data_IF_692362423373
#
_entry.id   IF_692362423373
#
_cell.length_a   1.000
_cell.length_b   1.000
_cell.length_c   1.000
_cell.angle_alpha   90.00
_cell.angle_beta   90.00
_cell.angle_gamma   90.00
#
_symmetry.space_group_name_H-M   'P 1'
#
loop_
_entity.id
_entity.type
_entity.pdbx_description
1 polymer ?
#
# COMPACT_ATOMS: atom_id res chain seq x y z
N UNK A 1 -24.49 10.92 31.18
CA UNK A 1 -24.38 9.59 30.40
C UNK A 1 -23.41 9.40 30.26
N UNK A 2 -23.53 7.86 29.31
CA UNK A 2 -22.22 6.92 29.09
C UNK A 2 -21.10 7.81 27.92
N UNK A 3 -19.66 8.15 27.89
CA UNK A 3 -19.20 8.14 26.93
C UNK A 3 -19.54 7.69 25.74
N UNK A 4 -19.62 8.18 24.14
CA UNK A 4 -19.57 7.34 23.01
C UNK A 4 -18.48 5.76 23.11
N UNK A 5 -18.70 4.96 22.83
CA UNK A 5 -17.98 3.76 22.32
C UNK A 5 -18.78 3.11 21.07
N UNK A 6 -17.60 3.27 20.01
CA UNK A 6 -17.88 2.10 18.74
C UNK A 6 -17.35 0.59 19.13
N UNK A 7 -18.59 -0.09 19.09
CA UNK A 7 -18.65 -1.69 19.25
C UNK A 7 -17.86 -1.96 19.23
N UNK A 8 -16.99 -1.95 17.28
CA UNK A 8 -15.99 -2.44 16.53
C UNK A 8 -14.75 -1.57 16.00
N UNK A 9 -14.35 -0.54 17.14
CA UNK A 9 -13.16 0.39 17.16
C UNK A 9 -12.36 -0.63 17.07
N UNK A 10 -11.94 -1.86 18.57
CA UNK A 10 -10.76 -2.58 17.85
C UNK A 10 -10.55 -3.64 16.36
N UNK A 11 -11.42 -3.50 15.57
CA UNK A 11 -11.61 -4.15 14.37
C UNK A 11 -11.48 -3.24 13.24
N UNK A 12 -11.89 -2.08 13.57
CA UNK A 12 -11.09 -0.91 12.82
C UNK A 12 -9.45 -0.49 12.88
N UNK A 13 -9.19 -0.69 14.30
CA UNK A 13 -7.86 -0.59 14.28
C UNK A 13 -7.01 -1.54 13.92
N UNK A 14 -7.13 -2.55 14.30
CA UNK A 14 -6.42 -3.91 13.58
C UNK A 14 -6.52 -4.11 12.12
N UNK A 15 -7.92 -3.67 11.47
CA UNK A 15 -7.62 -3.54 9.68
C UNK A 15 -7.22 -2.29 9.67
N UNK A 16 -6.59 -1.23 9.96
CA UNK A 16 -5.54 -0.03 9.42
C UNK A 16 -4.19 -0.32 9.82
N UNK A 17 -4.02 -0.96 11.11
CA UNK A 17 -2.87 -1.91 11.00
C UNK A 17 -2.19 -3.12 10.02
N UNK A 18 -3.81 -3.80 10.03
CA UNK A 18 -2.76 -4.52 8.64
C UNK A 18 -2.73 -4.22 7.29
N UNK A 19 -3.41 -2.86 6.65
CA UNK A 19 -3.33 -2.02 5.88
C UNK A 19 -1.91 -1.32 5.69
N UNK A 20 -1.39 -0.79 7.19
CA UNK A 20 0.13 -0.11 7.25
C UNK A 20 1.13 -1.16 6.52
N UNK A 21 1.17 -2.30 7.37
CA UNK A 21 1.83 -3.26 6.95
C UNK A 21 1.92 -3.80 5.09
N UNK A 22 0.49 -3.91 5.27
CA UNK A 22 0.36 -4.68 3.24
C UNK A 22 1.25 -2.53 2.54
N UNK A 23 1.28 -1.89 2.71
CA UNK A 23 1.60 -0.78 2.38
C UNK A 23 3.76 -0.72 2.19
N UNK A 24 3.92 -0.95 3.56
CA UNK A 24 5.26 -1.48 3.82
C UNK A 24 5.77 -2.56 3.35
N UNK A 25 4.45 -3.68 2.36
CA UNK A 25 5.17 -4.90 1.80
C UNK A 25 5.34 -4.01 0.25
N UNK A 26 4.47 -3.54 0.09
CA UNK A 26 4.52 -2.91 -1.22
C UNK A 26 5.47 -2.26 -1.44
N UNK A 27 5.75 -1.24 -0.19
CA UNK A 27 7.16 -0.23 -0.34
C UNK A 27 8.53 -1.42 -0.84
N UNK A 28 8.79 -2.53 -0.15
CA UNK A 28 9.82 -3.56 -0.11
C UNK A 28 9.92 -4.21 -1.61
N UNK A 29 8.33 -4.28 -2.19
CA UNK A 29 8.41 -4.83 -3.49
C UNK A 29 8.87 -3.74 -4.50
N UNK A 30 8.65 -2.71 -4.52
CA UNK A 30 8.99 -1.80 -5.38
C UNK A 30 10.52 -0.92 -4.98
N UNK A 31 11.38 -1.41 -4.33
CA UNK A 31 12.86 -1.35 -3.91
C UNK A 31 13.32 -2.33 -4.57
N UNK A 32 12.79 -3.84 -4.46
CA UNK A 32 13.25 -5.09 -5.22
C UNK A 32 13.31 -5.01 -6.67
N UNK A 33 12.08 -4.19 -7.05
CA UNK A 33 11.79 -3.94 -8.53
C UNK A 33 13.09 -3.20 -9.03
N UNK A 34 13.68 -2.31 -8.16
CA UNK A 34 14.41 -1.36 -8.35
C UNK A 34 15.77 -2.04 -8.40
N UNK A 35 16.27 -2.56 -7.57
CA UNK A 35 17.58 -3.51 -7.68
C UNK A 35 17.49 -4.16 -9.11
N UNK A 36 16.44 -4.82 -9.58
CA UNK A 36 16.23 -5.93 -9.98
C UNK A 36 16.67 -4.98 -11.80
N UNK A 37 15.76 -3.86 -11.46
CA UNK A 37 16.05 -2.81 -13.00
C UNK A 37 17.80 -2.24 -12.62
N UNK A 38 18.47 -2.00 -11.97
CA UNK A 38 19.16 -1.37 -11.52
C UNK A 38 20.67 -2.88 -12.30
N UNK A 39 20.49 -4.20 -11.74
CA UNK A 39 21.02 -4.97 -12.14
C UNK A 39 21.23 -5.20 -13.56
N UNK A 40 19.61 -5.31 -14.15
CA UNK A 40 19.82 -5.42 -15.58
C UNK A 40 20.24 -4.71 -16.52
N UNK A 41 20.14 -3.28 -16.01
CA UNK A 41 20.98 -1.85 -16.52
C UNK A 41 22.14 -2.30 -16.30
N UNK A 42 23.17 -2.53 -15.13
CA UNK A 42 24.83 -2.87 -15.54
C UNK A 42 24.64 -3.91 -16.09
N UNK A 43 24.26 -4.94 -16.35
CA UNK A 43 23.99 -6.29 -17.31
C UNK A 43 24.51 -5.58 -18.80
N UNK A 44 23.36 -4.99 -18.73
CA UNK A 44 23.15 -4.26 -20.37
C UNK A 44 24.41 -3.61 -20.66
N UNK A 45 25.11 -2.71 -19.80
CA UNK A 45 26.30 -1.59 -20.25
C UNK A 45 27.39 -2.93 -20.03
N UNK A 46 27.39 -3.84 -19.60
CA UNK A 46 28.41 -4.70 -19.48
C UNK A 46 28.71 -5.50 -20.96
N UNK A 47 27.65 -5.75 -21.05
CA UNK A 47 27.30 -6.56 -22.58
C UNK A 47 27.59 -5.88 -23.76
N UNK A 48 26.96 -4.28 -23.97
CA UNK A 48 27.51 -3.46 -25.02
C UNK A 48 29.40 -3.04 -24.64
N UNK A 49 30.07 -3.16 -23.81
CA UNK A 49 31.19 -2.91 -23.85
C UNK A 49 32.50 -4.13 -24.17
N UNK A 50 31.47 -5.60 -23.76
CA UNK A 50 32.16 -6.53 -24.13
C UNK A 50 32.45 -6.86 -25.82
N UNK A 51 31.02 -6.47 -26.28
CA UNK A 51 30.59 -6.37 -27.78
C UNK A 51 31.56 -5.24 -28.48
N UNK A 52 31.56 -4.10 -28.53
CA UNK A 52 32.60 -3.11 -28.89
C UNK A 52 33.76 -3.62 -28.60
N UNK A 53 34.48 -4.22 -27.65
CA UNK A 53 36.36 -4.99 -27.45
C UNK A 53 36.26 -5.93 -28.34
N UNK A 54 34.54 -6.94 -28.54
CA UNK A 54 35.22 -7.99 -29.48
C UNK A 54 34.94 -7.23 -30.93
N UNK A 55 34.18 -6.19 -31.54
CA UNK A 55 33.93 -5.80 -32.74
C UNK A 55 35.31 -5.16 -33.14
N UNK A 56 36.18 -4.05 -31.64
CA UNK A 56 37.32 -3.73 -32.57
C UNK A 56 38.43 -4.84 -32.50
N UNK A 57 38.83 -5.37 -31.78
CA UNK A 57 39.71 -6.85 -31.94
C UNK A 57 39.12 -7.60 -33.21
N UNK A 58 37.68 -7.57 -33.96
CA UNK A 58 37.68 -8.87 -35.14
C UNK A 58 38.35 -7.88 -36.02
N UNK A 59 38.09 -6.29 -36.18
CA UNK A 59 38.59 -5.33 -37.24
C UNK A 59 39.59 -5.93 -37.34
N UNK A 60 40.45 -5.77 -36.66
CA UNK A 60 42.27 -6.22 -36.37
C UNK A 60 42.85 -7.21 -36.72
N UNK A 61 42.36 -8.41 -36.10
CA UNK A 61 42.81 -9.90 -36.52
C UNK A 61 42.28 -10.75 -34.65
N UNK A 62 41.63 -11.58 -34.76
CA UNK A 62 41.03 -12.54 -34.09
C UNK A 62 41.28 -13.67 -34.18
N UNK A 63 41.89 -15.02 -33.20
CA UNK A 63 41.80 -16.12 -32.89
C UNK A 63 40.20 -16.23 -33.64
N UNK A 64 39.94 -17.77 -34.00
CA UNK A 64 38.83 -18.61 -33.80
C UNK A 64 38.38 -18.92 -32.50
N UNK A 65 39.33 -19.16 -31.72
CA UNK A 65 39.02 -19.64 -30.24
C UNK A 65 38.56 -18.41 -29.22
N UNK A 66 38.96 -17.37 -29.53
CA UNK A 66 39.02 -15.88 -28.99
C UNK A 66 37.13 -15.41 -29.78
N UNK A 67 37.03 -15.35 -30.55
CA UNK A 67 35.86 -15.29 -31.71
C UNK A 67 34.84 -16.62 -30.85
N UNK A 68 35.30 -17.84 -30.57
CA UNK A 68 33.90 -17.97 -29.69
C UNK A 68 34.01 -18.02 -28.68
N UNK A 69 35.00 -17.72 -27.66
CA UNK A 69 35.06 -17.23 -26.39
C UNK A 69 34.03 -15.79 -26.53
N UNK A 70 33.85 -14.95 -26.59
CA UNK A 70 33.82 -13.82 -26.97
C UNK A 70 31.89 -13.84 -27.41
N UNK A 71 31.61 -14.99 -27.92
CA UNK A 71 30.08 -15.16 -28.59
C UNK A 71 29.56 -16.09 -27.27
N UNK A 72 30.65 -16.88 -26.89
CA UNK A 72 29.70 -17.11 -25.11
C UNK A 72 29.86 -16.53 -24.15
N UNK A 73 30.55 -15.86 -24.02
CA UNK A 73 30.86 -14.61 -22.91
C UNK A 73 29.11 -14.15 -23.07
N UNK A 74 29.22 -13.32 -24.31
CA UNK A 74 28.00 -12.17 -24.65
C UNK A 74 26.36 -13.47 -24.52
N UNK A 75 25.95 -14.75 -25.05
CA UNK A 75 25.16 -15.28 -24.82
C UNK A 75 24.86 -15.74 -23.58
N UNK A 76 26.14 -15.69 -22.79
CA UNK A 76 25.90 -16.29 -21.57
C UNK A 76 25.13 -15.09 -20.68
N UNK A 77 25.56 -13.51 -20.97
CA UNK A 77 25.19 -12.60 -20.79
C UNK A 77 23.74 -11.95 -20.91
N UNK A 78 23.76 -12.33 -22.11
CA UNK A 78 22.01 -12.39 -22.49
C UNK A 78 20.89 -13.38 -21.90
N UNK A 79 21.57 -14.35 -21.65
CA UNK A 79 20.95 -15.65 -20.74
C UNK A 79 19.91 -14.77 -19.06
N UNK A 80 21.53 -14.37 -18.56
CA UNK A 80 21.49 -13.42 -17.08
C UNK A 80 20.10 -12.36 -17.23
N UNK A 81 20.10 -11.51 -18.30
CA UNK A 81 19.55 -10.29 -19.03
C UNK A 81 17.95 -10.77 -18.80
N UNK A 82 17.86 -12.03 -20.17
CA UNK A 82 16.54 -12.39 -19.76
C UNK A 82 15.97 -13.22 -18.29
N UNK A 83 16.48 -14.00 -17.78
CA UNK A 83 16.01 -14.34 -16.85
C UNK A 83 15.93 -13.36 -15.71
N UNK A 84 16.77 -12.31 -15.29
CA UNK A 84 16.17 -11.15 -15.00
C UNK A 84 14.95 -10.41 -15.22
N UNK A 85 14.91 -10.11 -16.42
CA UNK A 85 13.77 -9.38 -16.94
C UNK A 85 12.68 -10.58 -16.49
N UNK A 86 12.70 -12.19 -16.50
CA UNK A 86 11.41 -12.77 -15.89
C UNK A 86 11.41 -12.35 -14.51
N UNK A 87 12.14 -12.17 -13.35
CA UNK A 87 12.39 -11.80 -12.61
C UNK A 87 11.51 -10.73 -12.12
N UNK A 88 11.65 -9.76 -12.85
CA UNK A 88 11.22 -8.43 -13.08
C UNK A 88 9.76 -8.13 -13.50
N UNK A 89 9.34 -8.61 -14.10
CA UNK A 89 8.06 -8.79 -14.42
C UNK A 89 7.37 -9.94 -13.18
N UNK A 90 7.70 -10.87 -12.96
CA UNK A 90 7.09 -11.76 -11.67
C UNK A 90 6.77 -10.47 -10.30
N UNK A 91 7.90 -9.47 -9.95
CA UNK A 91 8.38 -8.87 -8.88
C UNK A 91 6.87 -7.96 -9.42
N UNK A 92 6.66 -7.33 -10.88
CA UNK A 92 5.64 -6.84 -11.11
C UNK A 92 4.34 -6.83 -10.97
N UNK A 93 3.91 -8.36 -11.02
CA UNK A 93 2.78 -8.62 -10.81
C UNK A 93 2.18 -8.83 -9.25
N UNK A 94 3.11 -9.13 -8.73
CA UNK A 94 3.05 -9.08 -7.18
C UNK A 94 3.46 -7.81 -6.42
N UNK A 95 3.50 -6.49 -7.24
CA UNK A 95 3.04 -5.13 -6.68
C UNK A 95 1.64 -4.75 -6.98
N UNK A 96 1.06 -5.28 -8.39
CA UNK A 96 -0.49 -5.04 -8.69
C UNK A 96 -1.07 -5.91 -7.80
N UNK A 97 -0.67 -7.14 -7.86
CA UNK A 97 -1.86 -7.96 -6.51
C UNK A 97 -1.66 -7.35 -5.47
N UNK A 98 -0.74 -6.58 -5.09
CA UNK A 98 -0.44 -5.74 -3.74
C UNK A 98 -0.82 -5.00 -4.01
N UNK A 99 -1.29 -4.04 -4.58
CA UNK A 99 -2.20 -2.32 -4.93
C UNK A 99 -3.71 -3.10 -4.89
N UNK A 100 -3.79 -3.83 -5.40
CA UNK A 100 -5.09 -4.57 -5.36
C UNK A 100 -5.96 -5.09 -3.62
N UNK A 101 -4.98 -5.61 -3.03
CA UNK A 101 -5.31 -5.96 -1.74
C UNK A 101 -5.30 -4.34 -0.73
N UNK A 102 -4.36 -3.78 -1.27
CA UNK A 102 -4.67 -2.38 -0.36
C UNK A 102 -5.61 -2.18 -0.81
N UNK A 103 -5.93 -1.48 -1.98
CA UNK A 103 -7.63 -1.37 -2.04
C UNK A 103 -8.83 -1.76 -1.78
N UNK A 104 -9.01 -2.89 -1.84
CA UNK A 104 -9.70 -3.69 -1.26
C UNK A 104 -9.78 -3.50 0.49
N UNK A 105 -8.72 -3.46 1.13
CA UNK A 105 -8.75 -3.26 2.56
C UNK A 105 -9.05 -1.42 3.20
N UNK A 106 -8.63 -1.06 1.81
CA UNK A 106 -8.94 0.49 2.24
C UNK A 106 -10.60 0.54 2.35
N UNK A 107 -11.59 -0.13 1.36
CA UNK A 107 -13.05 0.08 1.31
C UNK A 107 -13.74 -0.83 2.04
N UNK A 108 -12.68 -1.71 2.95
CA UNK A 108 -13.11 -2.21 4.20
C UNK A 108 -13.32 -1.51 5.60
N UNK A 109 -12.23 -0.72 5.85
CA UNK A 109 -12.02 0.25 6.38
C UNK A 109 -12.71 1.57 6.18
N UNK A 110 -13.06 2.08 5.46
CA UNK A 110 -14.10 2.93 5.17
C UNK A 110 -15.16 2.72 5.73
N UNK A 111 -15.66 1.47 4.85
CA UNK A 111 -17.15 1.07 5.23
C UNK A 111 -17.13 0.89 6.71
N UNK A 112 -16.36 0.57 7.31
CA UNK A 112 -16.64 0.56 8.82
C UNK A 112 -16.37 2.00 9.29
N UNK A 113 -15.71 3.16 8.82
CA UNK A 113 -15.48 4.55 9.66
C UNK A 113 -17.02 4.78 9.15
N UNK A 114 -17.77 4.44 8.19
CA UNK A 114 -19.31 4.94 7.78
C UNK A 114 -19.66 4.64 8.53
N UNK A 115 -20.11 3.07 8.67
CA UNK A 115 -20.40 2.77 10.22
C UNK A 115 -20.52 3.39 11.84
N UNK A 116 -19.37 3.51 12.07
CA UNK A 116 -19.20 4.60 13.40
C UNK A 116 -19.41 5.79 13.21
N UNK A 117 -19.55 6.44 11.91
CA UNK A 117 -20.02 8.18 11.80
C UNK A 117 -21.42 7.77 12.10
N UNK A 118 -21.97 6.82 11.59
CA UNK A 118 -23.65 6.57 11.79
C UNK A 118 -24.05 6.33 12.92
N UNK A 119 -23.12 5.70 14.08
CA UNK A 119 -23.78 5.20 15.56
C UNK A 119 -23.40 7.02 16.45
N UNK A 120 -21.87 7.45 15.99
CA UNK A 120 -21.97 8.63 16.83
C UNK A 120 -22.92 9.88 16.24
N UNK A 121 -23.44 9.86 15.20
CA UNK A 121 -24.33 10.76 14.81
C UNK A 121 -26.09 10.27 15.54
N UNK A 122 -26.37 8.92 15.78
CA UNK A 122 -27.40 8.32 16.88
C UNK A 122 -27.28 8.53 18.30
N UNK A 123 -26.04 8.53 18.50
CA UNK A 123 -25.70 9.13 19.64
C UNK A 123 -25.75 9.98 20.44
N UNK A 124 -25.52 11.13 19.24
CA UNK A 124 -25.40 12.77 19.13
C UNK A 124 -26.36 13.19 19.59
N UNK A 125 -27.87 12.69 18.51
CA UNK A 125 -28.73 12.96 18.16
C UNK A 125 -29.77 12.84 20.01
N UNK A 126 -29.52 11.08 20.19
CA UNK A 126 -29.90 11.26 21.32
C UNK A 126 -30.00 11.58 22.78
N UNK A 127 -28.76 11.92 22.92
CA UNK A 127 -28.23 12.99 23.97
C UNK A 127 -28.99 14.02 23.47
N UNK A 128 -28.91 14.92 22.47
CA UNK A 128 -29.53 15.95 22.24
C UNK A 128 -31.17 16.02 22.64
N UNK A 129 -32.28 15.16 22.52
CA UNK A 129 -32.98 14.91 22.60
C UNK A 129 -33.03 14.59 24.41
N UNK A 130 -32.54 14.09 25.00
CA UNK A 130 -32.25 13.54 26.60
C UNK A 130 -32.04 15.40 27.36
N UNK A 131 -31.03 15.85 26.72
CA UNK A 131 -30.89 17.43 27.35
C UNK A 131 -32.09 18.53 27.17
N UNK A 132 -33.07 18.30 25.86
CA UNK A 132 -34.02 18.77 26.09
C UNK A 132 -34.89 18.51 27.09
N UNK A 133 -35.45 17.27 26.71
CA UNK A 133 -36.42 16.45 27.93
C UNK A 133 -35.62 16.94 29.69
N UNK A 134 -34.77 17.57 29.94
CA UNK A 134 -34.39 17.61 31.06
C UNK A 134 -34.52 19.26 30.81
N UNK A 135 -34.00 19.74 30.27
CA UNK A 135 -34.42 21.14 30.01
C UNK A 135 -36.24 21.78 30.36
N UNK A 136 -36.86 20.85 29.75
CA UNK A 136 -38.47 20.74 29.74
C UNK A 136 -39.16 20.37 31.59
N UNK A 137 -38.71 19.44 31.55
CA UNK A 137 -39.05 18.88 33.30
C UNK A 137 -38.62 20.28 34.38
N UNK A 138 -37.28 20.80 33.59
CA UNK A 138 -36.52 21.85 34.62
C UNK A 138 -37.48 22.84 34.68
N UNK A 139 -37.41 23.38 33.82
CA UNK A 139 -38.14 24.73 33.22
C UNK A 139 -40.11 24.21 33.93
N UNK A 140 -40.58 23.04 33.88
CA UNK A 140 -41.99 22.99 34.14
C UNK A 140 -42.04 22.59 36.17
N UNK A 141 -40.98 21.78 36.07
CA UNK A 141 -41.16 21.86 37.59
C UNK A 141 -40.83 23.86 37.90
N UNK A 142 -39.68 24.29 37.78
CA UNK A 142 -39.99 25.74 37.88
C UNK A 142 -41.20 26.46 38.00
N UNK A 143 -41.84 26.57 36.98
CA UNK A 143 -42.93 26.85 36.69
C UNK A 143 -44.05 26.58 37.46
N UNK A 144 -43.69 25.03 38.22
CA UNK A 144 -45.20 25.03 39.11
C UNK A 144 -44.88 25.51 40.42
N UNK A 145 -43.41 25.64 41.09
CA UNK A 145 -43.21 25.63 42.18
C UNK A 145 -43.62 27.98 42.24
N UNK A 146 -43.58 28.27 41.09
CA UNK A 146 -44.09 29.52 41.24
C UNK A 146 -45.55 29.97 41.19
N UNK A 147 -46.18 29.02 40.97
CA UNK A 147 -47.94 28.73 40.88
C UNK A 147 -48.56 28.54 42.78
N UNK A 148 -47.19 27.86 43.11
CA UNK A 148 -47.33 27.72 44.95
C UNK A 148 -47.25 29.02 45.71
N UNK A 149 -46.49 29.87 45.23
CA UNK A 149 -46.18 31.19 46.02
C UNK A 149 -47.22 32.55 46.05
N UNK A 150 -48.49 32.16 45.36
CA UNK A 150 -49.40 33.30 46.12
C UNK A 150 -49.84 33.57 47.32
#
# INVERSE_FOLDING_TARGET
MKKFSFSLQKVLEIKEQVLENLKVELSNLNHDYKEVENEIAIMKIKYSDINIEFSEKSSVSISVGEMSYYKMLLSSILRKIENKEEEKEKILKKIEDKRHEIVSKNVEISSLEKLREKELEKYNSALAKSEELFIEEFVSNKSMVKGYLV
#
